data_IF_272111285873
#
_entry.id   IF_272111285873
#
_cell.length_a   1.000
_cell.length_b   1.000
_cell.length_c   1.000
_cell.angle_alpha   90.00
_cell.angle_beta   90.00
_cell.angle_gamma   90.00
#
_symmetry.space_group_name_H-M   'P 1'
#
loop_
_entity.id
_entity.type
_entity.pdbx_description
1 polymer ?
#
# COMPACT_ATOMS: atom_id res chain seq x y z
N UNK A 1 9.84 -54.32 20.56
CA UNK A 1 10.54 -53.29 20.82
C UNK A 1 10.18 -52.38 20.47
N UNK A 2 9.27 -51.30 21.73
CA UNK A 2 9.85 -50.43 22.24
C UNK A 2 10.50 -48.90 21.58
N UNK A 3 10.60 -48.20 22.11
CA UNK A 3 10.34 -47.28 22.84
C UNK A 3 9.40 -46.16 23.16
N UNK A 4 8.34 -46.17 23.81
CA UNK A 4 7.57 -45.12 24.41
C UNK A 4 8.50 -44.33 25.67
N UNK A 5 8.67 -42.91 24.57
CA UNK A 5 9.03 -41.66 25.82
C UNK A 5 8.84 -40.77 25.84
N UNK A 6 7.40 -40.60 27.15
CA UNK A 6 6.75 -39.48 27.70
C UNK A 6 8.12 -38.84 28.63
N UNK A 7 7.73 -37.51 28.59
CA UNK A 7 7.83 -36.77 29.41
C UNK A 7 7.82 -35.45 29.34
N UNK A 8 7.03 -35.09 30.47
CA UNK A 8 6.11 -34.00 30.75
C UNK A 8 7.14 -32.99 31.65
N UNK A 9 7.26 -31.78 31.00
CA UNK A 9 8.50 -30.89 31.85
C UNK A 9 7.95 -29.27 30.87
N UNK A 10 7.38 -28.46 31.43
CA UNK A 10 6.51 -27.31 32.42
C UNK A 10 6.19 -26.41 32.28
N UNK A 11 5.58 -25.65 32.19
CA UNK A 11 5.06 -24.40 32.21
C UNK A 11 6.05 -23.13 32.43
N UNK A 12 6.59 -22.62 31.69
CA UNK A 12 7.93 -21.84 31.29
C UNK A 12 7.41 -20.37 30.64
N UNK A 13 5.87 -19.62 31.12
CA UNK A 13 5.79 -18.13 31.12
C UNK A 13 6.45 -17.26 31.20
N UNK A 14 7.74 -17.15 29.73
CA UNK A 14 8.46 -16.30 29.95
C UNK A 14 8.18 -15.54 29.76
N UNK A 15 7.25 -14.55 30.82
CA UNK A 15 6.65 -12.98 30.86
C UNK A 15 8.41 -11.84 30.59
N UNK A 16 9.14 -11.67 29.01
CA UNK A 16 9.92 -10.76 29.10
C UNK A 16 9.11 -9.58 28.87
N UNK A 17 9.36 -9.03 30.19
CA UNK A 17 9.66 -7.84 30.40
C UNK A 17 9.97 -7.10 29.27
N UNK A 18 9.50 -6.28 28.28
CA UNK A 18 9.49 -5.68 27.20
C UNK A 18 9.75 -4.41 28.13
N UNK A 19 11.11 -4.08 28.72
CA UNK A 19 11.63 -2.62 29.02
C UNK A 19 11.08 -1.77 28.39
N UNK A 20 10.21 -1.02 28.32
CA UNK A 20 9.51 -0.13 27.12
C UNK A 20 10.69 1.31 27.14
N UNK A 21 11.39 0.87 26.49
CA UNK A 21 12.03 2.30 26.01
C UNK A 21 11.20 3.56 25.68
N UNK A 22 10.38 4.04 26.55
CA UNK A 22 9.95 5.11 26.47
C UNK A 22 11.13 6.06 26.16
N UNK A 23 11.60 6.31 24.94
CA UNK A 23 12.01 7.56 24.80
C UNK A 23 11.73 8.64 23.62
N UNK A 24 11.17 9.66 23.91
CA UNK A 24 10.40 10.18 22.72
C UNK A 24 10.65 10.84 21.69
N UNK A 25 10.33 10.40 20.70
CA UNK A 25 10.41 11.38 19.61
C UNK A 25 9.30 11.23 18.49
N UNK A 26 8.15 12.09 18.63
CA UNK A 26 6.96 11.53 17.05
C UNK A 26 6.20 10.49 16.82
N UNK A 27 5.92 9.76 17.81
CA UNK A 27 5.54 8.43 17.70
C UNK A 27 4.26 8.22 16.85
N UNK A 28 4.31 8.00 15.74
CA UNK A 28 2.95 7.17 14.58
C UNK A 28 2.38 6.41 15.56
N UNK A 29 1.06 6.82 15.78
CA UNK A 29 0.10 5.93 16.30
C UNK A 29 -0.62 4.83 15.51
N UNK A 30 -1.54 4.62 15.74
CA UNK A 30 -2.52 3.46 14.92
C UNK A 30 -3.81 4.56 14.66
N UNK A 31 -4.15 5.10 15.54
CA UNK A 31 -5.18 6.51 14.94
C UNK A 31 -4.61 7.59 13.83
N UNK A 32 -3.31 7.87 14.09
CA UNK A 32 -2.46 8.79 12.61
C UNK A 32 -2.83 7.64 11.43
N UNK A 33 -2.30 6.44 11.43
CA UNK A 33 -2.44 5.55 10.48
C UNK A 33 -3.77 5.34 10.22
N UNK A 34 -4.54 4.70 10.85
CA UNK A 34 -6.46 4.51 10.30
C UNK A 34 -6.96 5.86 10.13
N UNK A 35 -6.36 7.24 10.35
CA UNK A 35 -6.90 8.89 10.09
C UNK A 35 -6.78 8.43 8.39
N UNK A 36 -5.49 8.36 8.07
CA UNK A 36 -4.34 8.78 6.39
C UNK A 36 -5.37 7.54 5.87
N UNK A 37 -5.13 6.03 5.96
CA UNK A 37 -6.03 5.09 5.45
C UNK A 37 -7.56 5.18 5.07
N UNK A 38 -8.32 5.94 5.96
CA UNK A 38 -9.40 6.40 5.51
C UNK A 38 -9.52 7.50 4.60
N UNK A 39 -8.75 8.08 4.87
CA UNK A 39 -8.43 9.33 3.35
C UNK A 39 -7.81 8.56 1.94
N UNK A 40 -7.15 8.06 2.09
CA UNK A 40 -6.28 7.23 1.10
C UNK A 40 -7.92 6.31 -0.04
N UNK A 41 -8.60 5.42 1.24
CA UNK A 41 -9.98 5.02 0.64
C UNK A 41 -10.73 6.03 -0.17
N UNK A 42 -11.02 6.99 0.35
CA UNK A 42 -12.20 8.01 -0.34
C UNK A 42 -11.17 8.54 -1.24
N UNK A 43 -10.31 8.59 -1.57
CA UNK A 43 -9.45 9.55 -2.98
C UNK A 43 -9.39 7.97 -3.88
N UNK A 44 -9.07 6.58 -3.12
CA UNK A 44 -9.29 5.72 -4.77
C UNK A 44 -10.75 5.77 -5.19
N UNK A 45 -11.75 5.68 -4.04
CA UNK A 45 -13.35 5.63 -4.12
C UNK A 45 -13.35 6.82 -5.72
N UNK A 46 -12.68 8.08 -5.22
CA UNK A 46 -12.90 8.98 -6.41
C UNK A 46 -12.35 8.94 -7.60
N UNK A 47 -11.40 7.91 -7.61
CA UNK A 47 -10.34 7.87 -8.87
C UNK A 47 -10.82 6.86 -9.65
N UNK A 48 -11.55 5.98 -8.60
CA UNK A 48 -12.53 4.85 -9.11
C UNK A 48 -13.71 5.54 -9.64
N UNK A 49 -14.16 6.46 -9.47
CA UNK A 49 -15.78 7.13 -10.22
C UNK A 49 -15.48 7.92 -11.24
N UNK A 50 -14.15 8.58 -11.10
CA UNK A 50 -13.25 8.87 -12.36
C UNK A 50 -13.22 8.11 -13.00
N UNK A 51 -12.82 7.23 -13.09
CA UNK A 51 -12.84 6.16 -14.52
C UNK A 51 -14.30 5.20 -14.85
N UNK A 52 -14.70 4.82 -13.96
CA UNK A 52 -16.04 4.36 -14.36
C UNK A 52 -16.88 5.37 -15.20
N UNK A 53 -17.02 6.70 -14.67
CA UNK A 53 -17.61 8.10 -15.83
C UNK A 53 -17.12 8.54 -17.29
N UNK A 54 -15.38 8.30 -17.29
CA UNK A 54 -15.37 8.68 -18.62
C UNK A 54 -13.93 7.45 -19.34
N UNK A 55 -14.32 7.11 -20.53
CA UNK A 55 -13.67 5.94 -21.35
C UNK A 55 -12.56 6.85 -21.54
N UNK A 56 -12.12 8.41 -21.42
CA UNK A 56 -10.96 9.22 -20.83
C UNK A 56 -10.96 10.14 -20.50
N UNK A 57 -10.38 9.75 -19.34
CA UNK A 57 -10.32 10.97 -18.41
C UNK A 57 -9.26 11.94 -18.67
N UNK A 58 -10.46 13.51 -17.93
CA UNK A 58 -9.12 14.10 -18.30
C UNK A 58 -7.59 14.19 -17.63
N UNK A 59 -6.47 14.18 -18.81
CA UNK A 59 -5.21 14.51 -17.87
C UNK A 59 -4.87 14.78 -17.04
N UNK A 60 -5.24 15.79 -16.96
CA UNK A 60 -5.28 17.35 -15.00
C UNK A 60 -5.70 16.47 -14.20
N UNK A 61 -7.67 16.11 -14.55
CA UNK A 61 -7.46 15.13 -13.59
C UNK A 61 -6.69 14.25 -13.03
N UNK A 62 -6.53 13.30 -13.77
CA UNK A 62 -5.34 12.30 -13.52
C UNK A 62 -4.72 12.77 -12.89
N UNK A 63 -3.75 13.50 -13.24
CA UNK A 63 -2.30 14.25 -12.28
C UNK A 63 -2.95 14.76 -11.41
N UNK A 64 -4.13 15.31 -10.78
CA UNK A 64 -4.48 15.92 -9.85
C UNK A 64 -4.28 14.78 -8.60
N UNK A 65 -5.09 13.45 -9.46
CA UNK A 65 -5.91 12.69 -8.28
C UNK A 65 -4.24 11.91 -7.81
N UNK A 66 -3.52 11.40 -9.14
CA UNK A 66 -2.53 10.63 -8.54
C UNK A 66 -1.41 11.67 -7.57
N UNK A 67 -1.04 13.06 -7.87
CA UNK A 67 -0.39 13.80 -6.89
C UNK A 67 -1.49 13.56 -5.17
N UNK A 68 -2.27 13.56 -5.46
CA UNK A 68 -3.28 13.35 -3.77
C UNK A 68 -3.06 12.07 -3.42
N UNK A 69 -3.03 11.18 -4.67
CA UNK A 69 -3.26 9.49 -4.17
C UNK A 69 -1.31 9.55 -3.30
N UNK A 70 -0.14 9.76 -4.17
CA UNK A 70 1.28 9.99 -3.70
C UNK A 70 1.63 10.80 -2.39
N UNK A 71 0.71 11.95 -2.60
CA UNK A 71 0.80 12.34 -0.88
C UNK A 71 0.29 11.56 -0.04
N UNK A 72 -0.90 10.94 0.04
CA UNK A 72 -1.18 10.03 0.56
C UNK A 72 -0.38 8.81 1.75
N UNK A 73 -0.22 8.28 0.57
CA UNK A 73 1.12 7.07 0.45
C UNK A 73 1.76 7.38 1.39
N UNK A 74 2.62 8.36 1.14
CA UNK A 74 3.74 9.13 1.72
C UNK A 74 3.10 9.55 3.40
N UNK A 75 1.92 10.27 2.99
CA UNK A 75 1.81 10.36 4.80
C UNK A 75 1.40 8.69 5.44
N UNK A 76 0.89 7.83 4.79
CA UNK A 76 0.48 6.54 5.32
C UNK A 76 1.85 5.94 5.91
N UNK A 77 2.70 5.83 5.25
CA UNK A 77 4.09 5.78 5.15
C UNK A 77 4.58 6.46 6.83
N UNK A 78 4.47 7.50 6.48
CA UNK A 78 4.89 8.53 7.88
C UNK A 78 4.28 8.14 8.62
N UNK A 79 2.85 7.36 9.15
CA UNK A 79 2.19 7.59 10.11
C UNK A 79 2.25 5.98 9.91
N UNK A 80 2.94 4.95 9.54
CA UNK A 80 3.28 3.53 9.97
C UNK A 80 3.87 3.55 11.15
N UNK A 81 3.19 2.81 11.53
CA UNK A 81 3.79 1.24 12.51
C UNK A 81 4.75 0.78 12.51
N UNK A 82 5.94 0.52 13.08
CA UNK A 82 7.32 -0.53 13.39
C UNK A 82 7.50 -2.02 12.48
N UNK A 83 6.03 -2.31 12.61
CA UNK A 83 5.48 -3.84 12.12
C UNK A 83 5.05 -3.68 10.54
N UNK A 84 4.63 -2.69 10.30
CA UNK A 84 4.66 -2.53 8.38
C UNK A 84 5.35 -1.40 7.80
N UNK A 85 6.18 -0.96 8.54
CA UNK A 85 6.75 0.15 7.77
C UNK A 85 8.25 -0.07 6.49
N UNK A 86 8.08 -1.21 6.40
CA UNK A 86 8.94 -1.95 6.00
C UNK A 86 8.32 -2.18 4.92
N UNK A 87 7.09 -2.51 4.30
CA UNK A 87 6.36 -3.25 4.04
C UNK A 87 5.60 -1.60 3.38
N UNK A 88 5.41 -0.46 3.89
CA UNK A 88 5.63 0.76 3.38
C UNK A 88 6.21 1.39 2.67
N UNK A 89 7.69 1.21 3.00
CA UNK A 89 8.33 1.47 1.83
C UNK A 89 8.62 0.99 0.55
N UNK A 90 8.32 -0.03 0.46
CA UNK A 90 7.67 -1.10 -0.93
C UNK A 90 6.58 -0.43 -1.59
N UNK A 91 5.62 -0.34 -0.50
CA UNK A 91 3.91 0.38 -1.20
C UNK A 91 4.70 1.93 -1.97
N UNK A 92 5.28 2.51 -1.07
CA UNK A 92 5.74 4.05 -1.78
C UNK A 92 6.70 3.92 -2.78
N UNK A 93 7.70 3.02 -2.84
CA UNK A 93 8.31 2.85 -4.18
C UNK A 93 7.65 1.77 -5.54
N UNK A 94 6.63 1.35 -5.38
CA UNK A 94 5.57 0.74 -6.00
C UNK A 94 4.71 1.86 -6.86
N UNK A 95 4.06 2.83 -5.83
CA UNK A 95 3.64 4.09 -6.30
C UNK A 95 3.94 5.27 -7.04
N UNK A 96 5.21 5.67 -6.50
CA UNK A 96 6.57 6.33 -7.32
C UNK A 96 6.49 5.81 -8.84
N UNK A 97 6.95 4.46 -8.72
CA UNK A 97 7.37 3.98 -10.15
C UNK A 97 5.88 4.13 -11.22
N UNK A 98 4.31 4.15 -10.31
CA UNK A 98 3.38 3.97 -11.43
C UNK A 98 3.29 5.43 -11.73
N UNK A 99 3.49 6.74 -10.67
CA UNK A 99 3.80 8.11 -11.05
C UNK A 99 4.49 8.04 -11.96
N UNK A 100 5.38 7.94 -11.69
CA UNK A 100 6.60 7.78 -12.90
C UNK A 100 6.46 7.36 -14.47
N UNK A 101 5.35 5.86 -14.69
CA UNK A 101 4.84 5.75 -15.72
C UNK A 101 4.04 7.11 -16.30
N UNK A 102 3.08 7.03 -15.48
CA UNK A 102 2.00 8.28 -15.82
C UNK A 102 2.77 9.39 -16.60
N UNK A 103 3.76 10.10 -16.01
CA UNK A 103 4.61 11.36 -16.11
C UNK A 103 5.02 10.90 -17.78
N UNK A 104 5.50 9.68 -17.73
CA UNK A 104 5.60 9.80 -19.53
C UNK A 104 4.63 9.88 -20.67
N UNK A 105 3.46 9.73 -20.44
CA UNK A 105 2.48 9.83 -21.02
C UNK A 105 1.85 10.87 -20.75
N UNK A 106 2.25 11.95 -19.72
CA UNK A 106 1.66 13.51 -19.38
C UNK A 106 0.22 13.29 -18.60
N UNK A 107 0.15 11.96 -17.78
CA UNK A 107 -1.03 11.29 -17.68
C UNK A 107 -1.96 11.23 -17.83
N UNK A 108 -2.14 11.14 -19.64
CA UNK A 108 -2.94 10.46 -20.76
C UNK A 108 -2.60 9.35 -20.64
N UNK A 109 -3.85 8.43 -20.03
CA UNK A 109 -4.31 7.18 -20.12
C UNK A 109 -3.80 6.76 -21.19
N UNK A 110 -4.47 7.50 -22.40
CA UNK A 110 -5.16 6.98 -23.96
C UNK A 110 -3.40 6.92 -24.58
N UNK A 111 -2.66 7.68 -24.17
CA UNK A 111 -1.34 7.85 -24.73
C UNK A 111 -0.53 6.51 -24.28
N UNK A 112 -0.81 6.39 -22.85
CA UNK A 112 0.13 5.33 -21.72
C UNK A 112 -0.37 3.79 -22.74
N UNK A 113 -1.43 3.71 -23.22
CA UNK A 113 -2.03 2.41 -23.67
C UNK A 113 -2.02 2.41 -24.89
N UNK A 114 -2.29 3.32 -25.83
CA UNK A 114 -1.93 3.45 -27.37
C UNK A 114 -0.67 3.63 -28.05
N UNK A 115 0.40 4.33 -27.58
CA UNK A 115 1.60 4.82 -28.19
C UNK A 115 2.95 3.41 -27.50
N UNK A 116 2.99 3.02 -28.23
CA UNK A 116 4.10 1.84 -28.00
C UNK A 116 5.15 2.14 -27.91
N UNK A 117 5.68 3.39 -28.35
CA UNK A 117 6.88 4.22 -27.36
C UNK A 117 7.30 4.60 -26.13
N UNK A 118 5.89 5.19 -25.62
CA UNK A 118 5.55 5.62 -24.62
C UNK A 118 5.06 4.49 -23.32
N UNK A 119 4.77 3.34 -23.84
CA UNK A 119 4.28 1.96 -22.93
C UNK A 119 5.43 1.10 -22.59
N UNK A 120 6.57 1.58 -24.16
CA UNK A 120 7.87 0.52 -23.60
C UNK A 120 8.41 1.68 -22.81
N UNK A 121 8.36 2.67 -22.96
CA UNK A 121 9.41 3.61 -21.61
C UNK A 121 8.72 3.66 -20.30
N UNK A 122 8.05 3.44 -20.46
CA UNK A 122 6.60 3.01 -19.16
C UNK A 122 7.31 1.43 -18.35
N UNK A 123 7.21 0.65 -18.84
CA UNK A 123 7.11 -0.90 -18.72
C UNK A 123 7.92 -1.23 -17.82
N UNK A 124 9.27 -0.77 -17.57
CA UNK A 124 10.03 -0.84 -16.35
C UNK A 124 9.41 -0.35 -14.72
N UNK A 125 8.49 1.01 -14.81
CA UNK A 125 7.96 1.53 -13.96
C UNK A 125 6.91 0.74 -13.40
N UNK A 126 6.25 0.59 -14.64
CA UNK A 126 4.59 -0.29 -14.33
C UNK A 126 5.19 -1.42 -13.76
N UNK A 127 6.69 -2.89 -13.93
CA UNK A 127 6.50 -3.66 -13.56
C UNK A 127 7.39 -3.73 -12.37
N UNK A 128 7.35 -2.41 -11.48
CA UNK A 128 7.44 -2.62 -10.08
C UNK A 128 6.30 -2.39 -9.70
N UNK A 129 5.60 -1.88 -9.83
CA UNK A 129 4.41 -1.64 -9.56
C UNK A 129 3.79 -3.29 -9.41
N UNK A 130 3.78 -3.61 -10.04
CA UNK A 130 2.98 -5.26 -10.14
C UNK A 130 3.95 -6.03 -9.71
N UNK A 131 5.33 -5.95 -9.32
CA UNK A 131 5.72 -7.07 -8.43
C UNK A 131 5.27 -7.43 -7.64
N UNK A 132 5.65 -9.33 -7.48
CA UNK A 132 5.07 -9.38 -6.45
C UNK A 132 5.93 -9.13 -4.86
N UNK A 133 7.05 -8.28 -4.88
CA UNK A 133 7.36 -7.58 -3.53
C UNK A 133 6.51 -6.83 -3.48
N UNK A 134 6.03 -5.87 -4.38
CA UNK A 134 4.73 -4.47 -4.37
C UNK A 134 3.53 -5.38 -3.87
N UNK A 135 2.69 -6.40 -4.44
CA UNK A 135 1.61 -7.21 -4.28
C UNK A 135 2.08 -7.74 -2.26
N UNK A 136 2.60 -7.99 -2.11
CA UNK A 136 2.94 -8.66 -0.92
C UNK A 136 2.89 -7.55 0.32
N UNK A 137 3.57 -6.75 -0.13
CA UNK A 137 3.93 -5.54 0.86
C UNK A 137 2.02 -4.71 1.12
N UNK A 138 1.54 -5.34 -0.22
CA UNK A 138 -0.11 -4.23 -0.41
C UNK A 138 -0.75 -4.89 1.08
N UNK A 139 -0.73 -6.39 0.78
CA UNK A 139 -1.56 -7.06 1.07
C UNK A 139 -1.31 -7.58 2.44
N UNK A 140 0.22 -6.98 3.21
CA UNK A 140 0.69 -6.61 4.55
C UNK A 140 -0.08 -5.73 5.33
N UNK A 141 -0.16 -4.48 4.61
CA UNK A 141 -0.30 -3.18 4.21
C UNK A 141 -2.32 -2.95 5.22
N UNK A 142 -2.99 -4.19 3.66
CA UNK A 142 -4.19 -4.09 3.83
C UNK A 142 -4.42 -4.69 4.74
N UNK A 143 -4.28 -5.93 5.51
CA UNK A 143 -4.33 -6.92 6.69
C UNK A 143 -4.20 -6.30 7.53
N UNK A 144 -3.31 -5.63 8.24
CA UNK A 144 -3.01 -4.66 9.01
C UNK A 144 -4.13 -3.66 9.50
N UNK A 145 -4.72 -3.09 8.38
CA UNK A 145 -5.69 -1.77 8.57
C UNK A 145 -7.24 -2.63 8.83
N UNK A 146 -7.31 -4.21 8.07
CA UNK A 146 -8.44 -4.83 8.94
C UNK A 146 -8.25 -4.65 10.24
N UNK A 147 -7.69 -5.04 10.19
CA UNK A 147 -7.26 -6.15 12.11
C UNK A 147 -6.96 -4.35 13.07
N UNK A 148 -6.48 -3.36 12.25
CA UNK A 148 -6.08 -2.18 13.59
C UNK A 148 -7.12 -1.19 13.69
N UNK A 149 -7.55 -0.50 12.01
CA UNK A 149 -8.00 0.16 11.59
C UNK A 149 -10.13 -0.20 11.24
N UNK A 150 -10.10 -1.86 11.03
CA UNK A 150 -11.04 -2.20 10.66
C UNK A 150 -12.13 -2.47 9.60
N UNK A 151 -11.22 -1.65 8.49
CA UNK A 151 -11.56 -1.87 7.00
C UNK A 151 -10.00 -1.55 6.22
N UNK A 152 -10.74 -2.49 5.11
CA UNK A 152 -9.61 -2.56 4.27
C UNK A 152 -9.49 -1.14 3.27
N UNK A 153 -8.09 -1.45 2.76
CA UNK A 153 -7.56 -0.39 1.87
C UNK A 153 -7.77 -0.43 0.24
N UNK A 154 -8.56 -2.14 0.35
CA UNK A 154 -8.68 -2.11 -0.96
C UNK A 154 -7.67 -2.14 -2.45
N UNK A 155 -6.16 -2.60 -1.49
CA UNK A 155 -5.30 -2.05 -2.57
C UNK A 155 -4.93 -3.66 -3.72
N UNK A 156 -5.51 -5.18 -2.81
CA UNK A 156 -5.85 -6.24 -3.92
C UNK A 156 -7.14 -5.23 -5.02
N UNK A 157 -6.21 -5.43 -6.25
CA UNK A 157 -7.38 -5.24 -7.51
C UNK A 157 -8.61 -6.09 -7.61
N UNK A 158 -9.16 -6.38 -6.72
CA UNK A 158 -10.84 -7.68 -6.87
C UNK A 158 -11.69 -7.09 -7.11
N UNK A 159 -11.58 -5.59 -6.92
CA UNK A 159 -12.40 -4.31 -7.38
C UNK A 159 -12.41 -4.37 -8.98
N UNK A 160 -11.24 -4.49 -9.66
CA UNK A 160 -11.69 -4.82 -11.24
C UNK A 160 -12.57 -5.64 -12.25
N UNK A 161 -12.14 -6.81 -11.31
CA UNK A 161 -13.20 -7.87 -11.28
C UNK A 161 -14.93 -7.49 -11.01
N UNK A 162 -15.97 -7.52 -12.12
CA UNK A 162 -17.12 -7.53 -11.90
C UNK A 162 -17.77 -6.90 -13.38
#
# INVERSE_FOLDING_TARGET
MNHSFGLLFGTAVMATTFVACSDSKGGNSVADFCTVAKNLVTTQEGLDVMFENSESPNASEVEASFRSLISLVNQLAGAAPTEISDDMVVVVRGFTALDSAMKRADYDIGVLLSDPTVAAAAGADIAIMNSPETEAALDAVDQYSVAECGFALDTSGSGISS
#
